data_IF_646154688148
#
_entry.id   IF_646154688148
#
_cell.length_a   1.000
_cell.length_b   1.000
_cell.length_c   1.000
_cell.angle_alpha   90.00
_cell.angle_beta   90.00
_cell.angle_gamma   90.00
#
_symmetry.space_group_name_H-M   'P 1'
#
loop_
_entity.id
_entity.type
_entity.pdbx_description
1 polymer ?
#
# COMPACT_ATOMS: atom_id res chain seq x y z
N UNK A 1 5.06 10.07 -17.55
CA UNK A 1 5.94 10.92 -16.49
C UNK A 1 4.36 11.86 -16.14
N UNK A 2 3.90 12.42 -15.23
CA UNK A 2 3.07 12.97 -14.29
C UNK A 2 3.31 14.52 -14.46
N UNK A 3 3.77 15.15 -15.93
CA UNK A 3 4.27 16.24 -16.45
C UNK A 3 3.04 16.54 -17.03
N UNK A 4 2.41 15.79 -17.74
CA UNK A 4 1.72 16.33 -19.29
C UNK A 4 0.36 15.07 -18.63
N UNK A 5 -0.96 16.41 -18.36
CA UNK A 5 -1.83 16.48 -17.65
C UNK A 5 -2.86 15.41 -18.16
N UNK A 6 -2.68 15.64 -19.77
CA UNK A 6 -3.53 15.29 -20.56
C UNK A 6 -3.61 13.55 -20.28
N UNK A 7 -1.98 13.28 -21.15
CA UNK A 7 -1.25 12.04 -20.59
C UNK A 7 -1.89 11.21 -19.69
N UNK A 8 -1.46 11.94 -18.07
CA UNK A 8 -1.79 11.22 -17.19
C UNK A 8 -3.11 11.20 -16.88
N UNK A 9 -4.46 12.02 -17.81
CA UNK A 9 -5.68 11.22 -17.25
C UNK A 9 -5.91 9.96 -18.15
N UNK A 10 -5.59 10.13 -19.59
CA UNK A 10 -5.05 9.10 -20.24
C UNK A 10 -5.23 8.12 -19.78
N UNK A 11 -4.00 7.88 -19.20
CA UNK A 11 -3.14 6.57 -18.70
C UNK A 11 -3.92 6.32 -17.29
N UNK A 12 -4.57 6.74 -16.55
CA UNK A 12 -5.35 7.10 -15.02
C UNK A 12 -6.72 6.16 -15.83
N UNK A 13 -7.26 6.79 -16.64
CA UNK A 13 -8.70 6.22 -17.25
C UNK A 13 -8.53 4.63 -17.84
N UNK A 14 -7.41 4.63 -18.83
CA UNK A 14 -6.89 3.26 -19.25
C UNK A 14 -6.81 2.16 -17.90
N UNK A 15 -5.84 2.84 -17.01
CA UNK A 15 -5.32 1.96 -15.82
C UNK A 15 -6.83 1.30 -14.89
N UNK A 16 -7.55 2.56 -14.96
CA UNK A 16 -8.83 1.89 -13.94
C UNK A 16 -9.28 0.99 -14.65
N UNK A 17 -9.48 1.40 -16.28
CA UNK A 17 -10.80 0.45 -16.75
C UNK A 17 -9.99 -1.02 -16.85
N UNK A 18 -8.62 -1.10 -17.27
CA UNK A 18 -7.89 -2.43 -17.13
C UNK A 18 -8.28 -3.26 -15.79
N UNK A 19 -7.76 -2.46 -14.36
CA UNK A 19 -8.16 -2.97 -13.08
C UNK A 19 -9.51 -3.62 -13.08
N UNK A 20 -10.38 -2.96 -13.38
CA UNK A 20 -11.81 -3.42 -12.83
C UNK A 20 -12.02 -4.49 -13.87
N UNK A 21 -11.88 -5.09 -14.94
CA UNK A 21 -11.54 -6.11 -15.76
C UNK A 21 -11.22 -7.42 -15.38
N UNK A 22 -9.45 -6.55 -14.97
CA UNK A 22 -9.06 -7.58 -13.96
C UNK A 22 -9.24 -8.50 -12.69
N UNK A 23 -10.05 -7.24 -12.09
CA UNK A 23 -10.53 -7.66 -10.80
C UNK A 23 -11.76 -8.62 -11.16
N UNK A 24 -12.59 -8.65 -11.95
CA UNK A 24 -13.74 -9.17 -12.90
C UNK A 24 -13.04 -10.59 -13.21
N UNK A 25 -12.19 -10.87 -13.83
CA UNK A 25 -11.43 -11.85 -14.53
C UNK A 25 -11.53 -13.07 -13.14
N UNK A 26 -10.00 -11.80 -12.29
CA UNK A 26 -9.98 -12.85 -11.01
C UNK A 26 -11.10 -13.65 -9.74
N UNK A 27 -11.88 -12.70 -10.06
CA UNK A 27 -13.16 -13.46 -9.27
C UNK A 27 -13.61 -14.97 -9.57
N UNK A 28 -13.53 -15.08 -10.90
CA UNK A 28 -13.76 -16.35 -11.50
C UNK A 28 -12.98 -17.35 -10.80
N UNK A 29 -11.74 -17.03 -10.41
CA UNK A 29 -10.76 -18.53 -9.85
C UNK A 29 -10.85 -18.64 -8.19
N UNK A 30 -11.34 -17.04 -7.42
CA UNK A 30 -11.56 -17.72 -6.62
C UNK A 30 -12.31 -18.66 -5.44
N UNK A 31 -13.54 -19.12 -6.37
CA UNK A 31 -13.70 -20.52 -6.16
C UNK A 31 -13.58 -21.96 -6.52
N UNK A 32 -12.68 -21.36 -6.98
CA UNK A 32 -11.65 -23.10 -7.79
C UNK A 32 -10.79 -23.54 -6.80
N UNK A 33 -10.97 -25.03 -6.30
CA UNK A 33 -10.18 -25.37 -5.33
C UNK A 33 -8.92 -25.57 -5.37
N UNK A 34 -8.63 -25.35 -4.33
CA UNK A 34 -6.35 -25.25 -4.43
C UNK A 34 -6.11 -24.37 -5.21
N UNK A 35 -6.75 -23.12 -5.24
CA UNK A 35 -5.90 -22.07 -6.05
C UNK A 35 -6.05 -21.08 -4.63
N UNK A 36 -4.83 -20.41 -3.93
CA UNK A 36 -4.78 -19.13 -3.38
C UNK A 36 -4.62 -17.86 -4.63
N UNK A 37 -5.11 -16.85 -4.54
CA UNK A 37 -5.42 -15.47 -4.98
C UNK A 37 -4.62 -14.74 -4.32
N UNK A 38 -3.70 -14.25 -4.26
CA UNK A 38 -2.78 -12.96 -3.79
C UNK A 38 -3.12 -11.55 -4.84
N UNK A 39 -3.81 -10.85 -4.46
CA UNK A 39 -3.96 -9.37 -4.99
C UNK A 39 -2.83 -8.17 -4.50
N UNK A 40 -2.18 -7.21 -5.66
CA UNK A 40 -1.88 -6.17 -5.28
C UNK A 40 -2.38 -5.22 -5.55
N UNK A 41 -2.44 -3.43 -5.13
CA UNK A 41 -3.43 -2.48 -5.81
C UNK A 41 -1.96 -1.87 -6.08
N UNK A 42 -0.97 -2.17 -7.08
CA UNK A 42 0.36 -1.05 -6.96
C UNK A 42 -0.55 0.10 -7.48
N UNK A 43 -1.42 0.05 -8.45
CA UNK A 43 -2.28 1.46 -8.42
C UNK A 43 -2.51 2.33 -7.49
N UNK A 44 -3.04 1.95 -6.22
CA UNK A 44 -3.35 3.05 -5.07
C UNK A 44 -1.85 2.87 -4.62
N UNK A 45 -1.08 1.92 -4.31
CA UNK A 45 0.30 2.33 -3.91
C UNK A 45 1.04 3.47 -4.34
N UNK A 46 0.92 3.43 -5.39
CA UNK A 46 1.91 4.67 -6.43
C UNK A 46 1.02 6.21 -6.13
N UNK A 47 -0.44 6.17 -6.50
CA UNK A 47 -1.23 6.78 -5.74
C UNK A 47 -0.92 7.79 -3.95
N UNK A 48 -1.01 6.93 -3.57
CA UNK A 48 -0.65 7.21 -2.21
C UNK A 48 0.73 7.50 -1.99
N UNK A 49 1.59 7.65 -2.26
CA UNK A 49 3.35 7.71 -2.89
C UNK A 49 3.30 8.82 -3.13
N UNK A 50 2.04 8.98 -4.64
CA UNK A 50 2.24 10.26 -5.03
C UNK A 50 2.01 11.78 -4.43
N UNK A 51 0.30 11.17 -3.48
CA UNK A 51 -0.48 12.47 -2.76
C UNK A 51 0.50 12.71 -1.30
N UNK A 52 1.46 12.02 -0.73
CA UNK A 52 2.22 12.25 0.20
C UNK A 52 3.48 11.37 0.24
N UNK A 53 4.20 12.21 -0.70
CA UNK A 53 5.22 11.41 -1.40
C UNK A 53 6.44 11.47 0.04
N UNK A 54 6.59 12.78 1.34
CA UNK A 54 7.62 12.81 2.13
C UNK A 54 7.53 11.48 3.20
N UNK A 55 6.26 10.98 3.36
CA UNK A 55 5.82 9.88 4.20
C UNK A 55 6.50 8.46 3.91
N UNK A 56 6.54 8.50 2.20
CA UNK A 56 7.07 7.36 2.12
C UNK A 56 8.62 7.65 1.55
N UNK A 57 9.42 8.66 1.74
CA UNK A 57 10.54 8.84 1.53
C UNK A 57 11.05 9.24 0.27
N UNK A 58 10.27 9.87 -0.20
CA UNK A 58 11.02 10.81 -1.78
C UNK A 58 10.03 11.89 -1.71
N UNK A 59 11.33 12.97 -2.14
CA UNK A 59 11.04 14.28 -2.54
C UNK A 59 10.61 14.72 -3.81
N UNK A 60 10.97 13.88 -4.96
CA UNK A 60 10.59 14.28 -6.03
C UNK A 60 9.71 13.02 -6.98
N UNK A 61 8.41 13.41 -7.45
CA UNK A 61 7.29 12.31 -7.94
C UNK A 61 7.36 12.52 -9.65
N UNK A 62 8.04 13.39 -10.32
CA UNK A 62 7.65 13.64 -11.18
C UNK A 62 8.74 13.97 -12.50
N UNK A 63 9.76 14.44 -11.87
CA UNK A 63 11.68 14.03 -12.88
C UNK A 63 11.98 12.79 -12.79
N UNK A 64 13.21 12.67 -13.54
CA UNK A 64 13.79 11.46 -13.78
C UNK A 64 15.41 11.38 -13.08
N UNK A 65 15.73 10.29 -12.09
CA UNK A 65 16.77 10.39 -11.85
C UNK A 65 17.71 10.27 -12.45
N UNK A 66 18.04 9.55 -13.97
CA UNK A 66 18.70 9.34 -14.98
C UNK A 66 19.07 10.49 -15.31
N UNK A 67 18.21 11.68 -15.48
CA UNK A 67 18.30 12.81 -15.80
C UNK A 67 18.99 14.69 -14.93
N UNK A 68 19.37 13.87 -13.57
CA UNK A 68 19.17 14.62 -12.09
C UNK A 68 20.84 14.36 -12.41
N UNK A 69 21.60 13.46 -12.77
CA UNK A 69 22.92 13.39 -12.40
C UNK A 69 23.29 13.02 -10.92
N UNK A 70 22.08 12.39 -10.32
CA UNK A 70 22.16 12.01 -8.71
C UNK A 70 22.53 10.53 -8.71
N UNK A 71 22.58 10.27 -7.25
CA UNK A 71 22.51 9.01 -6.76
C UNK A 71 21.34 8.77 -5.63
N UNK A 72 20.53 9.90 -5.72
CA UNK A 72 19.35 9.79 -4.19
C UNK A 72 18.48 8.76 -4.34
N UNK A 73 18.18 7.97 -3.49
CA UNK A 73 17.36 7.54 -3.48
C UNK A 73 15.54 8.08 -3.35
N UNK A 74 15.57 9.55 -3.63
CA UNK A 74 14.46 9.97 -2.91
C UNK A 74 13.48 10.26 -3.90
N UNK A 75 13.85 9.79 -5.19
CA UNK A 75 13.17 9.64 -6.30
C UNK A 75 12.44 8.64 -6.61
N UNK A 76 11.03 9.04 -7.19
CA UNK A 76 9.99 7.95 -7.23
C UNK A 76 10.27 7.44 -8.87
N UNK A 77 11.00 8.29 -9.68
CA UNK A 77 10.92 7.51 -11.33
C UNK A 77 13.07 7.83 -11.29
N UNK A 78 13.12 6.37 -11.87
CA UNK A 78 14.32 6.70 -12.60
C UNK A 78 14.23 7.37 -13.97
N UNK A 79 13.78 6.63 -14.88
CA UNK A 79 13.63 7.75 -15.98
C UNK A 79 12.00 7.89 -16.46
N UNK A 80 11.56 7.90 -17.62
CA UNK A 80 9.97 8.53 -17.76
C UNK A 80 8.83 8.07 -17.42
N UNK A 81 8.70 6.52 -17.33
CA UNK A 81 7.94 5.57 -16.52
C UNK A 81 8.49 4.62 -15.54
N UNK A 82 9.86 4.37 -15.82
CA UNK A 82 9.78 2.96 -14.44
C UNK A 82 10.63 3.87 -13.32
N UNK A 83 10.23 3.06 -12.09
CA UNK A 83 10.18 3.73 -10.75
C UNK A 83 11.36 3.23 -10.53
N UNK A 84 12.34 3.77 -9.45
CA UNK A 84 13.44 3.69 -8.42
C UNK A 84 13.64 2.43 -7.92
N UNK A 85 15.08 1.61 -7.19
CA UNK A 85 14.97 0.95 -6.39
C UNK A 85 14.23 1.14 -5.39
N UNK A 86 14.26 1.96 -4.72
CA UNK A 86 13.75 2.32 -3.30
C UNK A 86 12.20 2.46 -3.70
N UNK A 87 11.32 2.77 -4.91
CA UNK A 87 10.26 2.38 -5.43
C UNK A 87 9.72 1.51 -5.57
N UNK A 88 10.91 0.37 -6.01
CA UNK A 88 10.32 -0.67 -5.67
C UNK A 88 10.21 -2.01 -4.71
N UNK A 89 11.73 -1.37 -3.57
CA UNK A 89 11.36 -1.66 -2.15
C UNK A 89 10.40 -2.00 -1.40
N UNK A 90 9.67 -0.66 -1.69
CA UNK A 90 8.50 0.00 -0.48
C UNK A 90 7.54 -1.26 -1.56
N UNK A 91 7.31 -1.26 -2.82
CA UNK A 91 6.17 -2.11 -3.78
C UNK A 91 6.04 -3.35 -3.21
N UNK A 92 7.47 -4.06 -3.28
CA UNK A 92 7.77 -5.17 -2.33
C UNK A 92 7.05 -5.48 -1.01
N UNK A 93 7.45 -4.69 -0.17
CA UNK A 93 7.42 -4.82 1.31
C UNK A 93 5.40 -4.87 1.19
N UNK A 94 4.85 -4.16 0.51
CA UNK A 94 3.30 -4.00 -0.08
C UNK A 94 2.93 -5.38 -0.06
N UNK A 95 3.49 -5.98 -1.44
CA UNK A 95 3.28 -7.49 -1.82
C UNK A 95 3.97 -8.84 -0.76
N UNK A 96 4.73 -8.42 0.55
CA UNK A 96 4.80 -9.27 1.41
C UNK A 96 4.35 -8.70 2.15
N UNK A 97 3.02 -8.46 2.46
CA UNK A 97 2.19 -8.09 3.70
C UNK A 97 1.16 -8.68 2.94
N UNK A 98 0.91 -9.03 1.65
CA UNK A 98 -0.05 -9.62 0.98
C UNK A 98 -0.13 -10.90 1.78
N UNK A 99 1.20 -11.82 1.37
CA UNK A 99 0.99 -13.29 1.60
C UNK A 99 1.60 -13.59 2.70
N UNK A 100 1.98 -12.34 3.69
CA UNK A 100 2.23 -13.23 5.31
C UNK A 100 1.61 -11.39 5.50
N UNK A 101 0.72 -11.76 6.53
CA UNK A 101 -0.25 -11.05 7.21
C UNK A 101 0.15 -11.02 8.17
N UNK A 102 1.33 -10.14 9.13
CA UNK A 102 1.71 -9.62 10.45
C UNK A 102 0.36 -9.70 11.46
N UNK A 103 0.30 -10.53 11.91
CA UNK A 103 -0.92 -10.92 13.12
C UNK A 103 -1.09 -10.35 14.02
N UNK A 104 -1.97 -9.86 14.06
CA UNK A 104 -2.88 -8.12 14.56
C UNK A 104 -2.25 -8.74 16.29
N UNK A 105 -1.55 -7.26 16.79
CA UNK A 105 -0.58 -7.59 18.03
C UNK A 105 -1.09 -7.40 19.05
N UNK A 106 -0.98 -9.31 19.99
CA UNK A 106 -1.61 -9.55 21.45
C UNK A 106 -1.93 -8.31 22.13
N UNK A 107 -1.41 -7.50 21.56
CA UNK A 107 -1.49 -5.91 22.86
C UNK A 107 -2.93 -5.63 22.64
N UNK A 108 -3.40 -5.63 21.38
CA UNK A 108 -5.51 -5.35 21.60
C UNK A 108 -6.12 -6.09 22.39
N UNK A 109 -5.33 -7.38 22.56
CA UNK A 109 -6.38 -8.35 23.07
C UNK A 109 -5.96 -8.13 24.91
N UNK A 110 -4.85 -7.93 25.02
CA UNK A 110 -4.17 -7.63 26.59
C UNK A 110 -4.89 -6.04 27.17
N UNK A 111 -4.91 -5.19 25.90
CA UNK A 111 -5.56 -4.07 26.43
C UNK A 111 -6.84 -3.94 26.86
N UNK A 112 -7.56 -4.70 25.89
CA UNK A 112 -9.00 -4.85 26.00
C UNK A 112 -9.59 -5.73 27.41
N UNK A 113 -8.50 -6.80 27.46
CA UNK A 113 -8.77 -7.86 29.36
C UNK A 113 -8.19 -7.01 30.25
N UNK A 114 -7.64 -5.92 30.06
CA UNK A 114 -6.94 -4.94 30.78
C UNK A 114 -7.89 -3.71 31.39
N UNK A 115 -8.77 -3.71 30.35
CA UNK A 115 -9.60 -2.47 30.57
C UNK A 115 -11.07 -3.25 31.17
N UNK A 116 -11.31 -4.56 30.91
CA UNK A 116 -12.29 -5.27 31.25
C UNK A 116 -12.19 -5.77 33.23
N UNK A 117 -10.71 -6.23 33.17
CA UNK A 117 -10.25 -6.22 34.36
C UNK A 117 -10.25 -4.95 35.43
N UNK A 118 -9.96 -4.03 35.13
CA UNK A 118 -10.58 -2.54 35.80
C UNK A 118 -11.72 -2.88 35.88
N UNK A 119 -12.40 -2.06 35.13
CA UNK A 119 -13.83 -2.31 34.96
C UNK A 119 -14.25 -3.27 36.22
N UNK A 120 -13.97 -4.62 35.94
CA UNK A 120 -14.84 -5.78 37.43
C UNK A 120 -14.03 -5.48 38.18
N UNK A 121 -12.66 -4.78 38.91
CA UNK A 121 -11.83 -4.85 39.82
C UNK A 121 -12.97 -3.10 40.61
N UNK A 122 -13.74 -2.52 39.48
CA UNK A 122 -14.23 -0.63 40.17
C UNK A 122 -15.76 -1.39 40.80
N UNK A 123 -16.15 -2.03 39.76
CA UNK A 123 -17.68 -2.86 40.21
C UNK A 123 -17.79 -3.77 41.36
N UNK A 124 -16.80 -4.25 41.86
CA UNK A 124 -16.38 -4.99 43.29
C UNK A 124 -16.69 -3.80 44.44
N UNK A 125 -15.58 -3.10 44.04
CA UNK A 125 -15.30 -2.05 45.51
C UNK A 125 -16.44 -0.71 45.75
N UNK A 126 -17.67 -0.76 44.21
CA UNK A 126 -18.67 0.37 44.43
C UNK A 126 -19.90 -0.72 45.06
N UNK A 127 -20.04 -1.97 45.45
CA UNK A 127 -21.03 -2.44 45.95
C UNK A 127 -20.84 -2.73 47.26
N UNK A 128 -20.24 -2.31 48.01
CA UNK A 128 -19.83 -2.28 49.63
C UNK A 128 -20.34 -0.98 50.11
#
# INVERSE_FOLDING_TARGET
NNSDPYASATAQYITTVFNDALGAALAGFETVPGINLYTLDVYGVLQDIISEPVFYGFDNTTEMLAYAGETSDTYLFWDGVHPTTQAHALIADYAQAEVAPVPEPATMILFGAGLAGIAGIRRRFSAR
#
